data_IF_632709373446
#
_entry.id   IF_632709373446
#
_cell.length_a   1.000
_cell.length_b   1.000
_cell.length_c   1.000
_cell.angle_alpha   90.00
_cell.angle_beta   90.00
_cell.angle_gamma   90.00
#
_symmetry.space_group_name_H-M   'P 1'
#
loop_
_entity.id
_entity.type
_entity.pdbx_description
1 polymer ?
#
# COMPACT_ATOMS: atom_id res chain seq x y z
N UNK A 1 -9.14 38.66 0.94
CA UNK A 1 -8.29 36.98 0.36
C UNK A 1 -9.15 36.27 0.58
N UNK A 2 -10.49 36.15 -0.30
CA UNK A 2 -11.77 35.84 -0.05
C UNK A 2 -11.30 34.01 -0.22
N UNK A 3 -11.98 33.44 0.89
CA UNK A 3 -12.09 32.41 0.57
C UNK A 3 -13.36 31.96 0.46
N UNK A 4 -13.48 31.35 -1.07
CA UNK A 4 -14.58 30.50 -1.61
C UNK A 4 -14.84 29.30 -0.61
N UNK A 5 -15.90 29.39 0.57
CA UNK A 5 -16.10 28.21 0.88
C UNK A 5 -17.42 27.33 -0.76
N UNK A 6 -16.39 26.50 -1.13
CA UNK A 6 -17.17 25.84 -2.06
C UNK A 6 -18.33 24.80 -1.54
N UNK A 7 -19.52 24.95 -1.24
CA UNK A 7 -21.04 24.33 -1.11
C UNK A 7 -20.90 22.92 -1.47
N UNK A 8 -20.48 22.03 -0.51
CA UNK A 8 -20.74 21.00 -1.45
C UNK A 8 -22.28 20.68 -1.44
N UNK A 9 -22.70 21.04 -2.59
CA UNK A 9 -23.95 20.40 -2.93
C UNK A 9 -24.47 19.13 -2.70
N UNK A 10 -24.78 18.71 -1.64
CA UNK A 10 -25.41 17.82 -1.16
C UNK A 10 -25.70 17.00 -2.14
N UNK A 11 -25.44 16.02 -3.12
CA UNK A 11 -26.10 15.52 -4.10
C UNK A 11 -27.67 14.69 -3.74
N UNK A 12 -28.50 15.09 -3.71
CA UNK A 12 -29.62 14.24 -3.68
C UNK A 12 -29.47 12.42 -4.14
N UNK A 13 -28.61 12.21 -3.32
CA UNK A 13 -28.62 10.37 -3.54
C UNK A 13 -30.10 9.74 -2.69
N UNK A 14 -31.27 10.22 -3.50
CA UNK A 14 -32.24 8.95 -3.29
C UNK A 14 -31.98 7.69 -3.06
N UNK A 15 -32.02 7.95 -1.50
CA UNK A 15 -32.09 6.35 -0.58
C UNK A 15 -33.16 5.41 -1.24
N UNK A 16 -32.52 4.59 -2.46
CA UNK A 16 -33.30 3.47 -3.31
C UNK A 16 -33.03 2.75 -2.07
N UNK A 17 -34.28 2.08 -1.28
CA UNK A 17 -34.29 0.62 -0.38
C UNK A 17 -33.30 0.00 -0.87
N UNK A 18 -31.98 -0.80 -0.03
CA UNK A 18 -31.27 -1.75 -0.24
C UNK A 18 -32.06 -2.81 -0.21
N UNK A 19 -32.96 -3.60 -1.39
CA UNK A 19 -33.15 -4.55 -1.91
C UNK A 19 -32.15 -5.33 -1.81
N UNK A 20 -31.25 -5.90 -1.37
CA UNK A 20 -30.08 -7.06 -1.72
C UNK A 20 -29.64 -7.36 -0.68
N UNK A 21 -29.32 -8.90 -0.64
CA UNK A 21 -28.17 -9.54 0.68
C UNK A 21 -27.00 -8.79 0.99
N UNK A 22 -26.50 -8.61 2.00
CA UNK A 22 -25.31 -7.81 2.40
C UNK A 22 -24.38 -8.88 1.48
N UNK A 23 -23.33 -8.48 0.34
CA UNK A 23 -22.29 -8.90 -0.10
C UNK A 23 -21.31 -8.46 0.57
N UNK A 24 -19.84 -9.20 0.50
CA UNK A 24 -18.70 -8.53 0.47
C UNK A 24 -18.53 -7.49 -0.92
N UNK A 25 -18.77 -8.05 -1.89
CA UNK A 25 -18.72 -7.01 -2.92
C UNK A 25 -19.46 -5.83 -2.73
N UNK A 26 -20.13 -5.69 -2.49
CA UNK A 26 -20.59 -4.65 -1.66
C UNK A 26 -19.93 -3.63 -1.24
N UNK A 27 -19.16 -4.66 -0.02
CA UNK A 27 -18.55 -3.05 1.03
C UNK A 27 -17.33 -3.42 0.55
N UNK A 28 -16.43 -4.06 -0.81
CA UNK A 28 -15.72 -3.54 -1.72
C UNK A 28 -16.24 -1.82 -1.93
N UNK A 29 -16.97 -2.05 -3.00
CA UNK A 29 -17.43 -1.41 -3.82
C UNK A 29 -17.48 0.07 -2.83
N UNK A 30 -18.13 -0.22 -2.01
CA UNK A 30 -18.39 0.59 -0.90
C UNK A 30 -17.17 1.53 -0.77
N UNK A 31 -16.21 0.76 0.43
CA UNK A 31 -14.40 1.27 0.52
C UNK A 31 -13.88 1.53 -0.38
N UNK A 32 -13.92 0.98 -1.85
CA UNK A 32 -13.09 1.94 -2.73
C UNK A 32 -14.09 3.22 -3.24
N UNK A 33 -15.16 3.67 -3.07
CA UNK A 33 -15.56 4.54 -3.12
C UNK A 33 -14.80 5.54 -1.87
N UNK A 34 -14.94 5.34 -0.34
CA UNK A 34 -14.41 5.76 0.58
C UNK A 34 -12.60 6.31 -0.28
N UNK A 35 -12.03 5.44 -0.42
CA UNK A 35 -10.58 5.58 -0.87
C UNK A 35 -9.98 6.61 -1.76
N UNK A 36 -11.13 6.23 -3.02
CA UNK A 36 -11.52 7.10 -4.10
C UNK A 36 -11.45 8.85 -3.58
N UNK A 37 -12.93 8.95 -2.55
CA UNK A 37 -12.99 10.58 -2.10
C UNK A 37 -12.11 11.11 -0.92
N UNK A 38 -11.07 10.05 -0.29
CA UNK A 38 -10.44 10.18 0.65
C UNK A 38 -9.17 11.54 0.38
N UNK A 39 -9.62 12.69 1.36
CA UNK A 39 -8.83 13.91 1.02
C UNK A 39 -7.10 13.44 1.27
N UNK A 40 -6.31 12.40 1.55
CA UNK A 40 -5.13 12.30 0.86
C UNK A 40 -4.74 12.52 -0.49
N UNK A 41 -3.62 13.47 -0.64
CA UNK A 41 -3.43 14.34 -2.26
C UNK A 41 -2.83 12.77 -2.53
N UNK A 42 -3.45 12.65 -3.87
CA UNK A 42 -2.97 11.50 -4.41
C UNK A 42 -2.02 12.10 -5.26
N UNK A 43 -0.91 10.11 -5.47
CA UNK A 43 0.32 10.34 -6.43
C UNK A 43 -0.18 11.58 -7.49
N UNK A 44 0.77 12.08 -8.08
CA UNK A 44 0.97 13.07 -9.21
C UNK A 44 0.85 11.88 -10.41
N UNK A 45 0.59 12.14 -11.43
CA UNK A 45 1.10 11.74 -12.82
C UNK A 45 2.65 11.24 -12.83
N UNK A 46 3.42 12.70 -12.64
CA UNK A 46 4.88 12.72 -13.14
C UNK A 46 5.13 11.93 -11.86
N UNK A 47 5.32 11.64 -10.62
CA UNK A 47 4.95 10.39 -9.39
C UNK A 47 5.14 9.28 -9.56
N UNK A 48 3.99 8.34 -10.38
CA UNK A 48 3.83 7.54 -10.69
C UNK A 48 4.29 7.06 -11.90
N UNK A 49 4.95 8.43 -13.28
CA UNK A 49 5.86 8.14 -14.31
C UNK A 49 7.34 7.91 -13.51
N UNK A 50 8.05 8.37 -12.87
CA UNK A 50 9.00 8.16 -12.03
C UNK A 50 9.13 6.99 -11.39
N UNK A 51 8.20 6.33 -10.56
CA UNK A 51 8.26 5.18 -10.01
C UNK A 51 8.51 3.82 -11.47
N UNK A 52 7.41 4.15 -11.85
CA UNK A 52 7.46 2.98 -13.22
C UNK A 52 8.36 3.13 -13.77
N UNK A 53 8.94 4.70 -14.44
CA UNK A 53 10.18 4.02 -15.18
C UNK A 53 11.56 3.30 -14.17
N UNK A 54 11.62 3.69 -13.28
CA UNK A 54 12.17 3.22 -12.60
C UNK A 54 11.94 1.59 -12.01
N UNK A 55 11.03 0.96 -11.70
CA UNK A 55 10.68 -0.42 -11.55
C UNK A 55 11.02 -1.03 -13.30
N UNK A 56 10.94 -0.20 -14.40
CA UNK A 56 11.11 -0.79 -15.68
C UNK A 56 12.02 -1.17 -16.34
N UNK A 57 13.41 0.23 -15.67
CA UNK A 57 14.78 0.02 -15.54
C UNK A 57 15.48 -0.90 -14.96
N UNK A 58 14.96 -0.80 -13.43
CA UNK A 58 14.85 -2.49 -12.79
C UNK A 58 14.83 -3.54 -13.59
N UNK A 59 13.94 -3.97 -14.39
CA UNK A 59 13.58 -5.14 -14.56
C UNK A 59 14.76 -5.05 -15.90
N UNK A 60 14.82 -4.17 -16.54
CA UNK A 60 15.53 -4.77 -17.66
C UNK A 60 16.97 -4.52 -17.06
N UNK A 61 17.50 -4.18 -16.25
CA UNK A 61 18.28 -4.07 -15.89
C UNK A 61 19.18 -5.77 -15.15
N UNK A 62 18.31 -6.02 -14.49
CA UNK A 62 18.22 -7.21 -13.90
C UNK A 62 18.28 -8.94 -15.31
N UNK A 63 17.63 -8.10 -15.97
CA UNK A 63 17.17 -8.73 -17.25
C UNK A 63 18.48 -9.12 -17.92
N UNK A 64 18.85 -8.29 -18.02
CA UNK A 64 20.65 -7.75 -18.57
C UNK A 64 21.24 -8.34 -18.50
N UNK A 65 21.35 -8.48 -16.69
CA UNK A 65 22.71 -8.67 -15.80
C UNK A 65 22.66 -10.44 -16.18
N UNK A 66 21.26 -10.85 -15.89
CA UNK A 66 21.05 -12.65 -16.00
C UNK A 66 21.74 -13.31 -17.45
N UNK A 67 21.90 -12.39 -19.00
CA UNK A 67 22.00 -12.35 -20.07
C UNK A 67 23.27 -13.09 -19.88
N UNK A 68 24.23 -13.91 -20.88
CA UNK A 68 25.47 -13.58 -20.75
C UNK A 68 25.90 -13.31 -21.58
N UNK A 69 27.68 -12.77 -21.41
CA UNK A 69 27.94 -11.32 -22.22
C UNK A 69 28.13 -11.55 -23.62
N UNK A 70 28.48 -13.02 -24.07
CA UNK A 70 28.68 -13.36 -25.60
C UNK A 70 27.44 -12.82 -26.65
N UNK A 71 25.74 -12.39 -25.45
CA UNK A 71 25.13 -12.18 -26.89
C UNK A 71 25.22 -10.50 -26.87
N UNK A 72 26.40 -9.48 -26.50
CA UNK A 72 26.41 -8.83 -26.21
C UNK A 72 27.83 -8.04 -27.37
N UNK A 73 27.71 -7.25 -27.65
CA UNK A 73 29.16 -6.24 -27.94
C UNK A 73 29.80 -6.33 -27.45
N UNK A 74 31.55 -5.85 -27.67
CA UNK A 74 32.05 -5.64 -26.47
C UNK A 74 32.02 -4.65 -25.71
N UNK A 75 31.94 -4.34 -24.78
CA UNK A 75 31.91 -3.18 -23.75
C UNK A 75 30.09 -2.28 -23.51
N UNK A 76 29.29 -3.04 -24.35
CA UNK A 76 28.18 -2.56 -24.01
C UNK A 76 27.21 -3.59 -23.20
N UNK A 77 27.53 -4.54 -22.92
CA UNK A 77 26.49 -4.60 -21.52
C UNK A 77 27.11 -4.05 -20.35
N UNK A 78 28.15 -3.61 -20.04
CA UNK A 78 28.28 -2.47 -19.04
C UNK A 78 28.13 -1.38 -19.09
N UNK A 79 28.18 -0.53 -19.87
CA UNK A 79 27.02 0.45 -20.77
C UNK A 79 25.55 0.49 -20.54
N UNK A 80 24.94 -0.80 -20.44
CA UNK A 80 23.46 -0.87 -20.65
C UNK A 80 23.50 -1.34 -19.27
N UNK A 81 23.68 -2.04 -18.25
CA UNK A 81 23.49 -1.71 -17.14
C UNK A 81 24.09 -0.72 -16.21
N UNK A 82 25.27 -0.14 -16.49
CA UNK A 82 25.23 1.42 -16.11
C UNK A 82 23.89 2.30 -16.53
N UNK A 83 23.51 1.83 -17.95
CA UNK A 83 22.56 3.13 -18.32
C UNK A 83 21.15 2.63 -17.68
N UNK A 84 20.84 2.01 -17.09
CA UNK A 84 19.67 1.22 -16.33
C UNK A 84 19.60 1.82 -14.97
N UNK A 85 21.20 1.53 -14.32
CA UNK A 85 21.19 1.87 -12.84
C UNK A 85 21.02 3.65 -12.76
N UNK A 86 21.94 4.28 -13.82
CA UNK A 86 21.05 5.33 -13.38
C UNK A 86 19.82 5.97 -14.03
N UNK A 87 19.15 5.32 -14.83
CA UNK A 87 17.88 5.69 -15.12
C UNK A 87 16.97 5.43 -13.80
N UNK A 88 16.88 3.92 -13.43
CA UNK A 88 16.52 3.72 -12.20
C UNK A 88 16.78 4.62 -10.60
N UNK A 89 17.97 4.93 -10.92
CA UNK A 89 18.27 6.17 -9.07
C UNK A 89 17.82 7.62 -9.85
N UNK A 90 16.88 7.86 -11.38
CA UNK A 90 16.90 9.30 -11.54
C UNK A 90 15.20 8.86 -11.36
N UNK A 91 14.84 8.28 -11.70
CA UNK A 91 13.92 7.47 -11.35
C UNK A 91 12.86 7.49 -10.33
N UNK A 92 13.43 6.82 -8.90
CA UNK A 92 13.13 6.63 -7.68
C UNK A 92 13.71 7.80 -7.14
N UNK A 93 14.39 8.93 -7.33
CA UNK A 93 14.98 9.87 -6.75
C UNK A 93 13.68 11.07 -6.90
N UNK A 94 13.57 11.24 -8.21
CA UNK A 94 12.20 12.01 -8.40
C UNK A 94 11.47 11.88 -7.90
N UNK A 95 10.77 10.53 -8.09
CA UNK A 95 9.72 10.21 -7.52
C UNK A 95 9.56 10.12 -5.37
N UNK A 96 10.65 9.99 -5.14
CA UNK A 96 10.91 10.14 -3.80
C UNK A 96 10.72 11.52 -3.60
N UNK A 97 11.00 12.79 -4.08
CA UNK A 97 11.60 14.14 -3.69
C UNK A 97 9.57 14.83 -4.32
N UNK A 98 9.19 14.12 -4.86
CA UNK A 98 8.03 14.59 -5.26
C UNK A 98 7.14 13.82 -3.94
N UNK A 99 6.97 13.11 -3.92
CA UNK A 99 6.90 12.43 -2.69
C UNK A 99 6.80 13.16 -1.42
N UNK A 100 8.21 13.71 -0.67
CA UNK A 100 8.28 14.01 0.28
C UNK A 100 7.88 15.42 -0.29
N UNK A 101 7.63 16.21 -1.00
CA UNK A 101 7.35 17.28 -1.44
C UNK A 101 5.52 17.54 -1.26
N UNK A 102 4.57 16.61 -1.67
CA UNK A 102 3.67 15.92 -1.15
C UNK A 102 3.33 15.97 0.65
N UNK A 103 3.91 14.94 0.65
CA UNK A 103 3.94 14.43 2.15
C UNK A 103 4.74 15.10 3.34
N UNK A 104 5.52 16.28 2.81
CA UNK A 104 6.06 17.11 4.01
C UNK A 104 5.28 18.78 4.24
N UNK A 105 4.46 18.43 3.00
CA UNK A 105 3.09 19.33 3.36
C UNK A 105 2.46 19.32 4.90
N UNK A 106 2.21 18.08 4.77
CA UNK A 106 1.32 17.49 6.29
C UNK A 106 1.97 17.41 7.30
N UNK A 107 3.49 17.41 7.38
CA UNK A 107 4.14 17.63 8.12
C UNK A 107 4.26 19.22 8.60
N UNK A 108 4.38 20.23 7.96
CA UNK A 108 4.87 21.57 8.40
C UNK A 108 3.37 21.71 8.82
N UNK A 109 2.19 21.48 8.74
CA UNK A 109 0.86 22.16 9.53
C UNK A 109 0.49 20.74 9.91
N UNK A 110 0.48 19.32 10.81
CA UNK A 110 0.24 18.29 11.20
C UNK A 110 -1.19 18.26 11.68
N UNK A 111 -1.53 19.41 12.52
CA UNK A 111 -2.81 19.06 13.53
C UNK A 111 -4.11 19.73 12.91
N UNK A 112 -3.41 20.79 12.20
CA UNK A 112 -4.99 21.47 11.50
C UNK A 112 -5.37 20.18 9.75
N UNK A 113 -4.53 20.26 9.32
CA UNK A 113 -4.75 18.98 8.09
C UNK A 113 -5.46 17.88 8.71
N UNK A 114 -4.70 17.09 9.42
CA UNK A 114 -5.22 16.08 10.37
C UNK A 114 -6.43 16.07 10.75
N UNK A 115 -6.75 16.91 11.36
CA UNK A 115 -8.37 17.19 12.06
C UNK A 115 -9.16 17.02 11.34
N UNK A 116 -8.91 17.79 9.78
CA UNK A 116 -10.04 18.32 8.75
C UNK A 116 -9.88 16.77 7.91
N UNK A 117 -9.22 16.31 7.46
CA UNK A 117 -8.89 15.12 7.15
C UNK A 117 -9.84 13.97 7.93
N UNK A 118 -9.84 13.84 9.30
CA UNK A 118 -10.00 12.94 10.05
C UNK A 118 -11.77 13.42 10.37
N UNK A 119 -12.34 14.97 10.16
CA UNK A 119 -13.79 15.36 10.09
C UNK A 119 -14.22 14.62 8.57
N UNK A 120 -13.63 14.82 7.62
CA UNK A 120 -14.24 14.55 6.39
C UNK A 120 -14.45 12.70 6.28
N UNK A 121 -13.31 12.22 6.97
CA UNK A 121 -12.97 10.49 6.18
C UNK A 121 -14.52 10.19 7.48
N UNK A 122 -14.29 10.79 9.09
CA UNK A 122 -15.54 10.29 9.51
C UNK A 122 -17.09 10.75 9.31
N UNK A 123 -17.39 11.83 8.17
CA UNK A 123 -18.81 12.04 8.02
C UNK A 123 -18.66 10.68 6.69
N UNK A 124 -18.39 10.39 6.12
CA UNK A 124 -18.30 8.83 5.15
C UNK A 124 -18.08 7.58 5.69
N UNK A 125 -17.44 7.77 6.96
CA UNK A 125 -17.22 6.76 7.52
C UNK A 125 -19.14 6.53 8.42
N UNK A 126 -19.28 7.23 9.02
CA UNK A 126 -20.45 7.43 9.42
C UNK A 126 -22.12 7.37 8.67
N UNK A 127 -22.00 7.59 7.24
CA UNK A 127 -22.50 7.34 6.11
C UNK A 127 -22.79 5.92 6.19
N UNK A 128 -21.26 5.25 6.19
CA UNK A 128 -21.25 3.71 5.66
C UNK A 128 -21.93 2.93 6.53
N UNK A 129 -21.62 3.22 8.11
CA UNK A 129 -22.12 2.47 8.60
C UNK A 129 -23.76 2.81 8.77
N UNK A 130 -24.48 4.06 8.57
CA UNK A 130 -25.58 3.87 8.49
C UNK A 130 -26.15 3.30 7.06
N UNK A 131 -25.55 3.17 6.38
CA UNK A 131 -26.32 2.18 5.35
C UNK A 131 -26.10 0.99 5.51
N UNK A 132 -25.01 0.35 6.22
CA UNK A 132 -25.50 -0.90 6.95
C UNK A 132 -25.91 -1.21 7.94
N UNK A 133 -26.41 -0.05 8.32
CA UNK A 133 -27.59 -0.40 9.26
C UNK A 133 -29.10 -0.95 8.61
N UNK A 134 -28.73 -0.60 7.63
CA UNK A 134 -29.99 -1.08 6.44
C UNK A 134 -30.66 -2.66 6.01
N UNK A 135 -29.30 -3.11 6.75
CA UNK A 135 -29.47 -4.66 6.37
C UNK A 135 -29.80 -5.15 7.73
N UNK A 136 -30.46 -6.72 7.40
CA UNK A 136 -30.58 -7.29 8.71
C UNK A 136 -29.51 -7.60 9.94
N UNK A 137 -29.74 -7.45 11.10
CA UNK A 137 -28.75 -7.88 12.47
C UNK A 137 -27.70 -9.20 12.30
N UNK A 138 -28.53 -10.01 11.60
CA UNK A 138 -27.97 -11.51 11.61
C UNK A 138 -27.62 -11.30 10.36
N UNK A 139 -27.51 -11.10 9.66
CA UNK A 139 -26.62 -10.88 8.25
C UNK A 139 -25.30 -10.32 8.72
N UNK A 140 -25.27 -9.20 9.06
CA UNK A 140 -24.34 -8.40 9.70
C UNK A 140 -23.16 -8.96 10.73
N UNK A 141 -24.09 -9.72 11.87
CA UNK A 141 -22.91 -10.57 12.23
C UNK A 141 -22.18 -11.46 12.10
N UNK A 142 -23.35 -12.31 10.94
CA UNK A 142 -22.24 -13.22 10.15
C UNK A 142 -21.50 -13.62 9.38
N UNK A 143 -21.32 -11.99 8.40
CA UNK A 143 -20.38 -11.67 8.11
C UNK A 143 -19.25 -10.97 8.94
N UNK A 144 -19.92 -10.38 10.10
CA UNK A 144 -18.46 -9.93 10.65
C UNK A 144 -17.99 -11.33 11.39
N UNK A 145 -18.26 -12.35 11.80
CA UNK A 145 -17.97 -13.51 12.58
C UNK A 145 -16.75 -14.38 11.02
N UNK A 146 -17.40 -14.52 9.99
CA UNK A 146 -16.83 -14.29 9.06
C UNK A 146 -15.22 -13.97 8.70
N UNK A 147 -15.22 -12.62 8.60
CA UNK A 147 -14.45 -11.61 8.46
C UNK A 147 -13.61 -11.68 9.41
N UNK A 148 -13.71 -11.35 10.92
CA UNK A 148 -12.66 -11.91 11.96
C UNK A 148 -12.37 -13.07 11.91
N UNK A 149 -12.63 -13.97 11.74
CA UNK A 149 -11.98 -14.97 11.39
C UNK A 149 -10.85 -15.45 10.20
N UNK A 150 -10.95 -14.51 9.43
CA UNK A 150 -10.32 -14.76 8.23
C UNK A 150 -8.95 -13.42 8.67
N UNK A 151 -9.34 -12.66 9.20
CA UNK A 151 -8.70 -11.56 9.71
C UNK A 151 -7.16 -12.33 10.66
N UNK A 152 -8.07 -12.94 11.57
CA UNK A 152 -7.52 -13.91 12.76
C UNK A 152 -6.55 -14.67 11.69
N UNK A 153 -6.87 -16.04 10.88
CA UNK A 153 -6.37 -16.86 10.56
C UNK A 153 -5.33 -16.21 9.66
N UNK A 154 -5.34 -14.98 8.68
CA UNK A 154 -4.23 -14.31 8.08
C UNK A 154 -3.20 -13.65 8.91
N UNK A 155 -3.17 -13.19 10.18
CA UNK A 155 -2.46 -12.58 10.84
C UNK A 155 -1.80 -13.81 11.47
N UNK A 156 -2.22 -14.54 11.91
CA UNK A 156 -1.29 -16.02 12.42
C UNK A 156 -0.24 -16.59 11.35
N UNK A 157 -1.09 -16.96 9.84
CA UNK A 157 0.29 -17.07 9.20
C UNK A 157 1.21 -16.27 8.55
N UNK A 158 0.74 -14.50 8.65
CA UNK A 158 1.39 -13.59 8.41
C UNK A 158 2.92 -13.50 9.94
N UNK A 159 2.03 -14.07 11.34
CA UNK A 159 3.22 -14.05 12.51
C UNK A 159 4.17 -15.02 11.71
N UNK A 160 3.59 -16.50 11.10
CA UNK A 160 4.41 -17.78 11.02
C UNK A 160 5.76 -17.20 9.43
N UNK A 161 5.47 -16.40 8.81
CA UNK A 161 6.08 -16.29 7.38
C UNK A 161 6.75 -14.77 7.78
N UNK A 162 6.35 -13.74 8.14
CA UNK A 162 7.01 -12.89 7.78
C UNK A 162 7.19 -11.79 9.54
N UNK A 163 6.93 -12.60 10.22
CA UNK A 163 7.21 -12.44 11.82
C UNK A 163 8.86 -11.74 12.23
N UNK A 164 9.59 -12.40 12.07
CA UNK A 164 10.99 -12.25 11.82
C UNK A 164 11.59 -10.99 11.20
N UNK A 165 10.85 -11.01 9.49
CA UNK A 165 11.26 -9.94 8.85
C UNK A 165 10.65 -8.80 9.53
N UNK A 166 9.28 -8.53 9.71
CA UNK A 166 8.77 -7.21 10.38
C UNK A 166 9.41 -6.97 11.76
N UNK A 167 10.02 -7.91 12.44
CA UNK A 167 10.72 -6.96 13.82
C UNK A 167 12.31 -6.98 13.19
N UNK A 168 13.03 -7.61 11.84
CA UNK A 168 13.88 -7.14 11.68
C UNK A 168 14.07 -5.89 10.27
N UNK A 169 12.75 -5.55 10.00
CA UNK A 169 12.95 -4.39 9.29
C UNK A 169 13.78 -4.41 7.74
N UNK A 170 13.83 -3.24 7.65
CA UNK A 170 15.22 -3.10 6.75
C UNK A 170 16.41 -4.06 6.89
N UNK A 171 16.82 -4.36 7.80
CA UNK A 171 18.33 -5.12 8.21
C UNK A 171 18.71 -6.07 7.45
N UNK A 172 17.89 -7.00 6.76
CA UNK A 172 18.17 -7.97 5.68
C UNK A 172 18.29 -7.82 4.66
N UNK A 173 17.67 -6.95 4.22
CA UNK A 173 18.35 -6.06 3.00
C UNK A 173 19.75 -4.82 2.52
N UNK A 174 19.85 -4.36 3.99
CA UNK A 174 21.57 -4.06 4.52
C UNK A 174 21.99 -5.05 4.01
N UNK A 175 21.88 -5.96 4.89
CA UNK A 175 22.84 -7.18 5.53
C UNK A 175 23.59 -7.99 4.25
N UNK A 176 22.24 -8.18 3.21
CA UNK A 176 22.78 -8.72 1.60
C UNK A 176 23.79 -7.36 1.05
N UNK A 177 23.45 -6.49 0.93
CA UNK A 177 23.84 -5.42 -0.04
C UNK A 177 25.43 -5.17 0.60
N UNK A 178 25.83 -4.95 1.81
CA UNK A 178 26.77 -5.02 2.88
C UNK A 178 28.01 -6.21 2.07
N UNK A 179 27.57 -7.50 2.22
CA UNK A 179 27.83 -8.63 1.64
C UNK A 179 28.44 -8.57 0.38
N UNK A 180 27.26 -8.33 -0.20
CA UNK A 180 27.75 -7.97 -2.13
C UNK A 180 28.70 -7.00 -2.48
N UNK A 181 28.75 -5.92 -1.50
CA UNK A 181 29.60 -5.00 -2.14
C UNK A 181 30.97 -4.79 -0.84
N UNK A 182 30.90 -5.39 -0.18
CA UNK A 182 31.93 -5.47 1.18
C UNK A 182 33.84 -5.88 -0.04
N UNK A 183 33.42 -6.45 -0.82
CA UNK A 183 34.54 -6.53 -1.66
C UNK A 183 34.95 -5.55 -3.05
N UNK A 184 33.77 -4.76 -2.95
CA UNK A 184 33.88 -3.66 -3.93
C UNK A 184 34.59 -2.74 -3.73
N UNK A 185 35.56 -2.14 -5.14
CA UNK A 185 36.42 -1.20 -4.51
C UNK A 185 35.93 0.18 -6.05
N UNK A 186 36.14 1.21 -5.36
CA UNK A 186 35.47 2.33 -6.20
C UNK A 186 36.32 2.45 -7.53
N UNK A 187 35.23 2.68 -8.36
CA UNK A 187 36.06 2.36 -9.62
C UNK A 187 36.00 1.48 -10.97
N UNK A 188 36.00 0.23 -10.02
CA UNK A 188 35.79 -1.25 -10.33
C UNK A 188 34.04 -1.79 -10.48
N UNK A 189 33.07 -0.88 -11.80
CA UNK A 189 31.92 -1.34 -11.91
C UNK A 189 31.58 -2.90 -12.26
N UNK A 190 32.86 -3.47 -12.94
CA UNK A 190 32.16 -4.66 -13.52
C UNK A 190 32.39 -5.79 -12.03
N UNK A 191 33.23 -5.22 -11.03
CA UNK A 191 33.04 -6.14 -10.02
C UNK A 191 32.08 -6.36 -8.97
N UNK A 192 31.26 -4.81 -9.30
CA UNK A 192 30.11 -4.42 -8.47
C UNK A 192 28.88 -5.08 -9.14
N UNK A 193 28.84 -5.74 -10.28
CA UNK A 193 28.25 -6.09 -10.62
C UNK A 193 28.26 -8.09 -11.39
N UNK A 194 29.24 -8.39 -10.42
CA UNK A 194 30.17 -9.93 -10.52
C UNK A 194 29.35 -10.40 -9.37
N UNK A 195 27.81 -10.99 -9.40
CA UNK A 195 26.87 -11.45 -8.27
C UNK A 195 27.44 -13.46 -8.24
N UNK A 196 27.95 -13.29 -7.03
CA UNK A 196 27.94 -14.52 -6.57
C UNK A 196 26.03 -15.31 -6.91
N UNK A 197 26.06 -16.55 -7.80
CA UNK A 197 24.52 -17.16 -7.89
C UNK A 197 23.70 -17.44 -6.61
N UNK A 198 24.41 -17.83 -5.80
CA UNK A 198 23.91 -17.98 -4.18
C UNK A 198 23.29 -16.58 -3.52
N UNK A 199 24.03 -15.55 -4.03
CA UNK A 199 23.33 -14.03 -2.98
C UNK A 199 22.52 -13.26 -4.00
N UNK A 200 22.66 -13.79 -5.64
CA UNK A 200 21.71 -13.05 -5.91
C UNK A 200 19.96 -14.16 -5.63
N UNK A 201 19.95 -15.35 -5.45
CA UNK A 201 19.08 -15.83 -5.36
C UNK A 201 18.55 -15.77 -3.97
N UNK A 202 18.88 -15.23 -2.90
CA UNK A 202 18.87 -14.88 -1.86
C UNK A 202 18.64 -13.72 -1.33
N UNK A 203 19.21 -12.43 -2.37
CA UNK A 203 18.23 -11.54 -2.44
C UNK A 203 17.75 -11.42 -3.19
N UNK A 204 17.30 -12.17 -4.50
CA UNK A 204 16.07 -12.23 -5.27
C UNK A 204 14.52 -12.38 -4.31
N UNK A 205 15.09 -13.76 -3.22
CA UNK A 205 14.09 -14.71 -2.42
C UNK A 205 13.28 -13.08 -1.29
N UNK A 206 15.05 -12.40 -0.78
CA UNK A 206 14.42 -11.49 0.18
C UNK A 206 13.60 -10.38 -0.59
N UNK A 207 13.84 -9.81 -1.69
CA UNK A 207 12.54 -8.81 -2.46
C UNK A 207 11.29 -9.29 -2.63
N UNK A 208 11.41 -10.49 -3.05
CA UNK A 208 10.22 -11.51 -3.12
C UNK A 208 8.93 -11.61 -2.15
N UNK A 209 10.07 -11.16 -0.70
CA UNK A 209 9.15 -11.96 0.40
C UNK A 209 8.62 -10.45 1.06
N UNK A 210 9.77 -9.45 0.43
CA UNK A 210 9.15 -8.12 0.98
C UNK A 210 8.11 -7.49 0.22
N UNK A 211 7.98 -8.17 -1.43
CA UNK A 211 7.01 -8.05 -2.18
C UNK A 211 5.00 -8.29 -1.75
N UNK A 212 5.67 -9.67 -1.31
CA UNK A 212 5.03 -10.76 -1.11
C UNK A 212 3.77 -10.08 0.24
N UNK A 213 4.56 -9.49 1.31
CA UNK A 213 4.57 -9.05 2.61
C UNK A 213 3.50 -7.84 2.33
N UNK A 214 4.06 -6.58 0.84
CA UNK A 214 3.31 -5.60 1.34
C UNK A 214 1.57 -5.88 0.37
N UNK A 215 1.63 -7.13 -0.42
CA UNK A 215 0.64 -7.62 -0.37
C UNK A 215 -0.19 -7.84 0.57
N UNK A 216 -0.03 -8.85 1.12
CA UNK A 216 -0.83 -9.60 2.33
C UNK A 216 -1.08 -7.86 3.56
N UNK A 217 -0.26 -7.24 3.75
CA UNK A 217 -0.42 -6.09 4.54
C UNK A 217 -1.70 -5.05 4.06
N UNK A 218 -1.57 -4.90 2.14
CA UNK A 218 -2.62 -4.26 1.80
C UNK A 218 -4.22 -4.78 1.93
N UNK A 219 -3.93 -6.29 1.70
CA UNK A 219 -5.52 -7.37 1.81
C UNK A 219 -5.87 -7.43 3.75
N UNK A 220 -4.55 -7.38 4.46
CA UNK A 220 -5.27 -7.10 6.21
C UNK A 220 -5.96 -5.84 6.39
N UNK A 221 -5.23 -4.80 5.87
CA UNK A 221 -5.75 -3.54 5.65
C UNK A 221 -7.31 -3.45 5.51
N UNK A 222 -7.26 -3.88 4.16
CA UNK A 222 -9.02 -4.12 4.08
C UNK A 222 -10.02 -4.66 4.80
N UNK A 223 -9.52 -5.91 5.40
CA UNK A 223 -10.17 -6.86 6.16
C UNK A 223 -10.51 -5.75 7.81
N UNK A 224 -9.84 -5.22 8.13
CA UNK A 224 -9.70 -4.84 9.15
C UNK A 224 -10.66 -3.26 8.77
N UNK A 225 -10.82 -2.47 7.89
CA UNK A 225 -11.47 -1.41 7.46
C UNK A 225 -13.13 -2.50 7.14
N UNK A 226 -13.37 -3.78 7.20
CA UNK A 226 -14.64 -4.13 6.91
C UNK A 226 -15.08 -5.05 8.43
N UNK A 227 -13.92 -5.27 8.95
CA UNK A 227 -14.77 -5.91 10.33
C UNK A 227 -15.27 -4.29 11.13
N UNK A 228 -14.24 -3.43 11.24
CA UNK A 228 -14.21 -1.87 11.79
C UNK A 228 -15.83 -1.53 11.70
N UNK A 229 -15.90 -1.52 10.05
CA UNK A 229 -17.38 -0.62 10.06
C UNK A 229 -18.67 -1.79 10.39
N UNK A 230 -18.20 -3.22 10.39
CA UNK A 230 -19.73 -4.32 10.42
C UNK A 230 -19.23 -3.91 11.86
N UNK A 231 -18.85 -4.28 12.74
CA UNK A 231 -18.80 -3.87 14.31
C UNK A 231 -19.18 -2.60 15.26
N UNK A 232 -18.92 -1.57 14.44
CA UNK A 232 -19.55 -0.22 14.54
C UNK A 232 -20.95 -0.35 14.28
N UNK A 233 -21.61 -0.72 12.91
CA UNK A 233 -23.07 -0.77 12.94
C UNK A 233 -23.53 -1.54 13.58
N UNK A 234 -23.15 -2.09 14.84
CA UNK A 234 -23.84 -3.12 15.56
C UNK A 234 -23.54 -2.92 16.55
N UNK A 235 -22.75 -1.97 16.78
CA UNK A 235 -22.42 -1.38 18.80
C UNK A 235 -23.50 -0.30 18.84
N UNK A 236 -23.68 0.17 18.04
CA UNK A 236 -24.62 1.43 18.62
C UNK A 236 -26.23 1.09 18.69
N UNK A 237 -26.70 -0.18 17.53
CA UNK A 237 -27.85 -0.46 18.05
C UNK A 237 -27.53 -1.05 19.52
N UNK A 238 -27.29 -2.11 19.74
CA UNK A 238 -27.07 -2.25 21.50
C UNK A 238 -27.10 -1.19 22.50
N UNK A 239 -26.52 0.01 22.16
CA UNK A 239 -26.91 1.29 22.94
C UNK A 239 -27.82 1.83 22.78
N UNK A 240 -28.71 1.56 22.10
CA UNK A 240 -29.83 2.26 21.73
C UNK A 240 -31.19 1.48 22.16
N UNK A 241 -31.53 0.08 22.01
CA UNK A 241 -31.87 -0.73 22.83
C UNK A 241 -32.10 -1.02 24.09
N UNK A 242 -30.83 0.05 25.23
CA UNK A 242 -30.77 -0.07 26.68
C UNK A 242 -30.39 -1.34 27.34
N UNK A 243 -30.18 -1.71 28.68
CA UNK A 243 -30.51 -1.87 29.39
C UNK A 243 -31.88 -2.66 29.95
N UNK A 244 -32.18 -3.75 29.03
CA UNK A 244 -33.16 -4.86 29.44
C UNK A 244 -33.32 -5.17 30.51
N UNK A 245 -33.97 -4.23 31.85
CA UNK A 245 -34.27 -4.13 33.07
C UNK A 245 -35.03 -5.43 33.34
#
# INVERSE_FOLDING_TARGET
MDMQVSECNGADAGTKPVTGELTFSWLFEKVQGYAAQSIHPKPSRLEKGGTWVGVVATGLGLLTAALPDSLFPAGSHIMILMGCLLTEIVGFLLSFVLMLKREGRQYIKPRLTHAAEMDGDFAYWAYLVDQLRAFPRDEREQRLRFASTLRQGMTERMGLVFGGLQKLGFFPVLGALYLQLRSWKWGDWAGAFDVNPIAAVLIFGIVLLYALGWVLVGIRSRLETYVNLLEASLAEQSARAGPAL
#
